data_IF_056893027948
#
_entry.id   IF_056893027948
#
_cell.length_a   1.000
_cell.length_b   1.000
_cell.length_c   1.000
_cell.angle_alpha   90.00
_cell.angle_beta   90.00
_cell.angle_gamma   90.00
#
_symmetry.space_group_name_H-M   'P 1'
#
loop_
_entity.id
_entity.type
_entity.pdbx_description
1 polymer ?
#
# COMPACT_ATOMS: atom_id res chain seq x y z
N UNK A 1 6.12 14.34 48.81
CA UNK A 1 4.79 13.59 48.42
C UNK A 1 4.39 12.45 47.35
N UNK A 2 3.66 11.17 48.02
CA UNK A 2 3.88 10.50 47.10
C UNK A 2 3.37 10.32 45.74
N UNK A 3 3.40 9.62 44.78
CA UNK A 3 2.89 9.80 43.32
C UNK A 3 1.27 9.61 43.74
N UNK A 4 0.99 8.25 44.39
CA UNK A 4 -0.19 8.43 44.28
C UNK A 4 -0.90 9.38 44.90
N UNK A 5 -0.47 10.19 46.23
CA UNK A 5 -1.00 11.01 47.01
C UNK A 5 -0.99 12.67 45.87
N UNK A 6 -0.22 12.58 44.75
CA UNK A 6 0.19 13.78 43.82
C UNK A 6 -1.00 13.65 42.86
N UNK A 7 -1.40 12.11 42.44
CA UNK A 7 -2.63 11.54 41.60
C UNK A 7 -3.56 11.72 41.83
N UNK A 8 -3.89 11.50 43.21
CA UNK A 8 -5.40 11.88 43.86
C UNK A 8 -6.06 12.94 44.05
N UNK A 9 -4.47 14.09 44.21
CA UNK A 9 -5.00 15.32 44.46
C UNK A 9 -5.08 15.93 43.11
N UNK A 10 -4.56 15.82 41.72
CA UNK A 10 -4.82 16.37 40.83
C UNK A 10 -5.88 16.12 40.26
N UNK A 11 -6.30 15.00 40.55
CA UNK A 11 -7.77 14.47 40.12
C UNK A 11 -8.89 15.14 40.86
N UNK A 12 -8.89 15.16 41.86
CA UNK A 12 -9.95 16.13 42.83
C UNK A 12 -10.34 17.57 42.25
N UNK A 13 -8.71 18.10 42.46
CA UNK A 13 -8.47 19.65 41.88
C UNK A 13 -9.05 19.54 40.21
N UNK A 14 -9.06 18.76 39.33
CA UNK A 14 -9.22 18.90 38.13
C UNK A 14 -11.22 19.06 37.92
N UNK A 15 -11.46 17.95 38.62
CA UNK A 15 -12.78 17.71 39.38
C UNK A 15 -13.64 19.16 39.54
N UNK A 16 -13.02 20.01 40.00
CA UNK A 16 -13.38 21.04 41.02
C UNK A 16 -13.33 22.16 39.82
N UNK A 17 -12.38 22.22 39.01
CA UNK A 17 -12.31 23.11 37.67
C UNK A 17 -13.34 22.85 36.57
N UNK A 18 -13.45 21.10 36.40
CA UNK A 18 -14.45 20.96 35.24
C UNK A 18 -15.87 21.33 35.74
N UNK A 19 -16.14 21.58 36.77
CA UNK A 19 -17.43 21.98 37.21
C UNK A 19 -17.42 23.37 37.26
N UNK A 20 -16.42 23.56 37.79
CA UNK A 20 -16.50 25.15 36.86
C UNK A 20 -16.02 26.28 35.85
N UNK A 21 -16.07 24.80 34.66
CA UNK A 21 -15.68 25.00 33.30
C UNK A 21 -14.81 25.92 33.37
N UNK A 22 -13.22 25.46 33.96
CA UNK A 22 -12.12 26.32 34.20
C UNK A 22 -10.96 25.14 33.21
N UNK A 23 -11.47 24.67 32.14
CA UNK A 23 -10.78 23.64 31.31
C UNK A 23 -9.49 24.50 31.36
N UNK A 24 -9.19 25.74 30.81
CA UNK A 24 -7.91 25.95 30.48
C UNK A 24 -6.51 25.64 32.20
N UNK A 25 -7.48 25.69 33.10
CA UNK A 25 -6.57 25.48 34.14
C UNK A 25 -6.40 24.03 34.49
N UNK A 26 -7.43 23.35 34.11
CA UNK A 26 -7.78 21.81 34.43
C UNK A 26 -6.64 21.38 33.51
N UNK A 27 -6.26 21.33 32.09
CA UNK A 27 -5.48 21.30 31.15
C UNK A 27 -3.99 21.78 31.95
N UNK A 28 -3.84 22.44 32.04
CA UNK A 28 -2.10 22.73 32.42
C UNK A 28 -1.73 22.02 33.87
N UNK A 29 -2.70 21.78 34.43
CA UNK A 29 -2.50 21.27 36.13
C UNK A 29 -2.23 19.56 35.55
N UNK A 30 -3.56 18.65 34.55
CA UNK A 30 -3.05 17.44 33.73
C UNK A 30 -1.82 17.20 33.24
N UNK A 31 -1.31 18.33 32.56
CA UNK A 31 -0.43 18.13 31.56
C UNK A 31 1.38 18.30 32.57
N UNK A 32 1.63 19.54 33.22
CA UNK A 32 2.11 19.65 34.24
C UNK A 32 2.41 18.27 34.97
N UNK A 33 1.05 17.93 35.89
CA UNK A 33 0.85 16.50 37.05
C UNK A 33 1.10 15.28 36.25
N UNK A 34 0.99 15.30 35.07
CA UNK A 34 0.88 14.07 34.52
C UNK A 34 3.34 13.45 33.99
N UNK A 35 3.42 14.76 33.51
CA UNK A 35 5.13 14.77 33.19
C UNK A 35 6.05 14.74 34.69
N UNK A 36 5.46 15.33 35.69
CA UNK A 36 6.05 15.01 37.36
C UNK A 36 5.64 13.76 37.06
N UNK A 37 4.91 12.87 37.42
CA UNK A 37 4.73 11.70 37.92
C UNK A 37 5.74 10.31 37.09
N UNK A 38 5.35 10.62 35.64
CA UNK A 38 6.61 10.60 34.71
C UNK A 38 7.85 10.19 34.80
N UNK A 39 8.41 11.83 35.32
CA UNK A 39 9.68 11.95 35.64
C UNK A 39 9.95 10.94 36.79
N UNK A 40 9.16 10.65 37.97
CA UNK A 40 9.23 10.13 39.20
C UNK A 40 9.23 8.54 38.80
N UNK A 41 9.11 7.80 37.43
CA UNK A 41 8.84 6.66 37.17
C UNK A 41 7.05 6.05 37.66
N UNK A 42 6.32 7.01 37.81
CA UNK A 42 4.67 6.36 37.69
C UNK A 42 4.22 6.52 36.79
N UNK A 43 4.20 5.32 35.96
CA UNK A 43 4.52 5.31 34.49
C UNK A 43 2.41 5.35 34.29
N UNK A 44 2.17 4.72 35.11
CA UNK A 44 0.47 4.55 35.24
C UNK A 44 -0.49 5.72 35.61
N UNK A 45 0.26 6.19 37.07
CA UNK A 45 -0.44 7.63 37.22
C UNK A 45 -0.32 8.84 36.02
N UNK A 46 0.49 9.23 35.38
CA UNK A 46 1.25 9.52 34.61
C UNK A 46 0.64 9.67 33.20
N UNK A 47 -0.08 8.31 33.08
CA UNK A 47 -0.21 8.36 31.49
C UNK A 47 -1.82 7.80 31.80
N UNK A 48 -2.18 8.08 33.09
CA UNK A 48 -3.55 8.37 33.34
C UNK A 48 -4.01 9.76 33.53
N UNK A 49 -3.21 10.55 33.64
CA UNK A 49 -3.44 11.58 33.93
C UNK A 49 -3.58 12.56 32.18
N UNK A 50 -2.78 12.14 31.57
CA UNK A 50 -2.72 12.12 30.16
C UNK A 50 -3.67 11.80 29.65
N UNK A 51 -4.23 11.04 29.45
CA UNK A 51 -5.85 9.79 29.23
C UNK A 51 -7.25 11.32 29.92
N UNK A 52 -6.58 11.34 31.25
CA UNK A 52 -8.02 12.32 31.65
C UNK A 52 -7.77 13.80 31.02
N UNK A 53 -6.45 14.07 30.45
CA UNK A 53 -6.69 15.50 29.75
C UNK A 53 -7.00 15.62 28.51
N UNK A 54 -7.15 14.69 28.02
CA UNK A 54 -7.80 13.96 26.47
C UNK A 54 -9.25 13.92 26.65
N UNK A 55 -10.01 13.39 28.21
CA UNK A 55 -11.30 13.75 28.44
C UNK A 55 -11.74 15.20 28.66
N UNK A 56 -10.92 15.96 28.96
CA UNK A 56 -11.25 17.30 29.45
C UNK A 56 -10.72 18.11 27.83
N UNK A 57 -10.20 17.65 27.25
CA UNK A 57 -10.41 18.00 25.07
C UNK A 57 -11.80 17.92 25.27
N UNK A 58 -12.17 16.43 25.50
CA UNK A 58 -13.41 16.07 24.47
C UNK A 58 -14.80 16.91 25.26
N UNK A 59 -14.91 17.34 26.66
CA UNK A 59 -15.24 18.18 26.95
C UNK A 59 -15.62 19.59 27.06
N UNK A 60 -14.39 20.28 26.94
CA UNK A 60 -14.04 21.57 26.56
C UNK A 60 -14.26 21.59 25.09
N UNK A 61 -14.86 20.92 24.14
CA UNK A 61 -14.46 20.94 22.56
C UNK A 61 -13.44 21.23 22.00
N UNK A 62 -12.28 21.51 22.40
CA UNK A 62 -10.80 21.47 22.17
C UNK A 62 -10.62 20.97 20.66
N UNK A 63 -10.18 21.77 19.92
CA UNK A 63 -9.63 21.66 18.23
C UNK A 63 -8.30 20.91 18.70
N UNK A 64 -8.14 19.86 17.36
CA UNK A 64 -6.94 19.86 16.99
C UNK A 64 -5.88 20.93 16.84
N UNK A 65 -5.09 21.25 17.44
CA UNK A 65 -3.77 22.36 17.30
C UNK A 65 -2.30 22.02 17.62
N UNK A 66 -1.93 22.96 16.95
CA UNK A 66 0.15 22.60 17.28
C UNK A 66 0.36 22.30 18.95
N UNK A 67 -0.72 23.46 19.75
CA UNK A 67 -0.66 23.41 20.99
C UNK A 67 -1.18 22.37 21.83
N UNK A 68 -2.40 22.25 21.67
CA UNK A 68 -3.17 20.82 21.77
C UNK A 68 -2.45 19.78 21.57
N UNK A 69 -1.71 19.45 20.30
CA UNK A 69 -1.08 18.07 20.42
C UNK A 69 0.36 18.29 21.17
N UNK A 70 0.86 19.71 21.44
CA UNK A 70 2.09 19.59 21.92
C UNK A 70 1.69 19.08 23.61
N UNK A 71 1.35 19.68 23.84
CA UNK A 71 0.77 18.66 25.42
C UNK A 71 0.58 17.48 25.63
N UNK A 72 0.03 16.69 24.43
CA UNK A 72 -0.20 15.50 23.84
C UNK A 72 1.38 14.68 23.80
N UNK A 73 2.10 15.38 22.64
CA UNK A 73 3.40 14.56 22.76
C UNK A 73 3.95 14.80 23.64
N UNK A 74 4.21 15.75 24.56
CA UNK A 74 4.94 15.97 25.60
C UNK A 74 5.26 14.30 26.91
N UNK A 75 3.75 14.49 26.90
CA UNK A 75 3.31 13.45 27.86
C UNK A 75 3.68 11.77 27.32
N UNK A 76 3.70 11.86 26.19
CA UNK A 76 4.00 10.44 25.09
C UNK A 76 5.77 10.55 24.93
N UNK A 77 6.34 11.44 24.50
CA UNK A 77 7.51 11.45 24.71
C UNK A 77 8.47 10.73 26.25
N UNK A 78 7.63 11.43 27.53
CA UNK A 78 8.28 11.09 28.30
C UNK A 78 7.82 9.92 29.47
N UNK A 79 6.61 9.00 28.67
CA UNK A 79 6.27 7.77 29.03
C UNK A 79 7.42 6.52 28.34
N UNK A 80 7.59 5.62 29.22
CA UNK A 80 8.22 4.35 28.93
C UNK A 80 7.72 3.12 27.90
N UNK A 81 8.25 2.82 27.30
CA UNK A 81 7.98 1.59 25.97
C UNK A 81 7.14 0.61 26.83
N UNK A 82 5.99 0.82 27.45
CA UNK A 82 5.14 0.12 28.33
C UNK A 82 3.60 -0.19 27.69
N UNK A 83 2.52 -0.92 28.19
CA UNK A 83 1.53 -0.78 28.27
C UNK A 83 0.48 0.41 28.10
N UNK A 84 1.00 1.41 29.16
CA UNK A 84 0.60 2.23 29.48
C UNK A 84 0.67 3.76 28.37
N UNK A 85 1.81 3.74 27.89
CA UNK A 85 2.27 4.07 26.91
C UNK A 85 1.17 4.22 25.29
N UNK A 86 1.17 2.94 25.20
CA UNK A 86 0.25 2.56 24.41
C UNK A 86 -1.16 2.36 24.78
N UNK A 87 -1.84 3.14 25.67
CA UNK A 87 -3.26 3.27 26.11
C UNK A 87 -3.02 4.80 25.86
N UNK A 88 -2.10 5.52 26.39
CA UNK A 88 -2.42 6.86 25.90
C UNK A 88 -2.45 7.61 24.54
N UNK A 89 -1.28 6.42 23.98
CA UNK A 89 -1.10 7.12 22.18
C UNK A 89 -2.75 6.70 21.74
N UNK A 90 -3.38 5.28 21.95
CA UNK A 90 -4.53 4.87 21.47
C UNK A 90 -6.09 5.95 21.46
N UNK A 91 -5.43 6.60 22.65
CA UNK A 91 -6.70 7.42 23.29
C UNK A 91 -6.57 8.98 22.72
N UNK A 92 -5.26 9.03 22.35
CA UNK A 92 -4.55 10.29 21.68
C UNK A 92 -4.99 10.55 20.15
N UNK A 93 -4.97 9.73 19.86
CA UNK A 93 -5.36 9.16 18.00
C UNK A 93 -6.74 8.91 17.81
N UNK A 94 -7.38 8.61 19.40
CA UNK A 94 -8.93 8.51 18.86
C UNK A 94 -9.87 9.55 19.14
N UNK A 95 -9.03 11.18 20.00
CA UNK A 95 -9.55 12.24 19.92
C UNK A 95 -9.12 12.66 18.61
N UNK A 96 -7.56 12.71 18.26
CA UNK A 96 -7.93 13.68 16.90
C UNK A 96 -8.72 13.44 15.80
N UNK A 97 -8.72 11.91 15.79
CA UNK A 97 -9.86 11.62 14.87
C UNK A 97 -11.17 12.06 14.70
N UNK A 98 -11.96 13.15 15.63
CA UNK A 98 -13.33 13.61 15.96
C UNK A 98 -12.70 14.96 15.19
N UNK A 99 -11.61 15.39 14.53
CA UNK A 99 -11.43 16.50 13.19
C UNK A 99 -10.81 15.51 12.22
N UNK A 100 -10.95 14.44 11.94
CA UNK A 100 -10.60 13.83 10.43
C UNK A 100 -8.87 13.32 10.61
N UNK A 101 -8.79 13.38 11.97
CA UNK A 101 -7.39 12.86 12.27
C UNK A 101 -5.78 13.96 12.62
N UNK A 102 -4.84 13.72 13.27
CA UNK A 102 -3.65 14.28 12.87
C UNK A 102 -2.56 13.70 12.59
N UNK A 103 -1.94 14.26 11.07
CA UNK A 103 -0.91 13.54 10.62
C UNK A 103 0.47 14.03 11.21
N UNK A 104 0.57 14.79 11.54
CA UNK A 104 1.43 15.17 12.55
C UNK A 104 1.25 14.50 13.84
N UNK A 105 0.66 14.21 15.06
CA UNK A 105 0.70 13.52 15.58
C UNK A 105 1.32 11.83 15.45
N UNK A 106 0.24 11.24 14.48
CA UNK A 106 0.49 9.99 13.99
C UNK A 106 2.07 10.24 13.64
N UNK A 107 2.91 10.58 12.62
CA UNK A 107 3.80 10.80 12.28
C UNK A 107 4.87 11.10 13.33
N UNK A 108 4.80 11.58 14.54
CA UNK A 108 5.56 12.07 15.77
C UNK A 108 5.48 10.18 16.41
N UNK A 109 4.21 9.63 16.75
CA UNK A 109 3.89 8.02 17.08
C UNK A 109 4.89 7.36 16.52
N UNK A 110 4.52 7.71 14.84
CA UNK A 110 5.19 6.29 14.04
C UNK A 110 6.89 6.53 14.61
N UNK A 111 7.49 7.86 14.35
CA UNK A 111 9.42 8.00 14.61
C UNK A 111 9.40 7.34 15.80
N UNK A 112 8.32 7.68 17.17
CA UNK A 112 8.66 7.06 18.76
C UNK A 112 8.49 5.53 18.45
N UNK A 113 8.18 4.45 18.13
CA UNK A 113 8.10 3.42 17.96
C UNK A 113 8.74 3.08 16.89
N UNK A 114 9.52 3.56 15.84
CA UNK A 114 10.72 3.20 15.36
C UNK A 114 11.79 3.07 16.29
N UNK A 115 11.85 4.11 16.80
CA UNK A 115 13.77 4.51 17.53
C UNK A 115 13.20 3.19 18.78
N UNK A 116 12.13 2.99 18.87
CA UNK A 116 12.23 2.21 19.81
C UNK A 116 12.01 0.55 19.44
N UNK A 117 12.24 0.41 17.94
CA UNK A 117 12.53 -1.02 17.42
C UNK A 117 11.13 -1.84 17.18
N UNK A 118 10.06 -0.68 17.65
CA UNK A 118 8.62 -1.84 17.61
C UNK A 118 8.21 -1.13 16.43
N UNK A 119 8.68 -1.48 14.89
CA UNK A 119 8.31 -0.99 13.49
C UNK A 119 7.38 -1.85 13.12
N UNK A 120 6.67 -2.92 13.65
CA UNK A 120 5.24 -2.82 13.39
C UNK A 120 4.67 -2.38 13.50
N UNK A 121 4.10 -1.59 15.04
CA UNK A 121 3.90 -0.57 14.91
C UNK A 121 3.67 0.74 14.72
N UNK A 122 4.68 1.02 14.55
CA UNK A 122 5.09 2.16 13.51
C UNK A 122 4.44 2.34 12.27
N UNK A 123 4.11 1.12 11.43
CA UNK A 123 4.03 0.97 10.26
C UNK A 123 2.79 1.63 9.77
N UNK A 124 1.80 1.43 10.55
CA UNK A 124 0.35 1.94 10.46
C UNK A 124 -0.10 3.62 10.88
N UNK A 125 1.10 3.82 11.75
CA UNK A 125 1.06 5.27 11.89
C UNK A 125 2.01 5.99 10.87
N UNK A 126 2.33 5.66 10.61
CA UNK A 126 3.42 6.12 9.08
C UNK A 126 2.57 6.11 7.76
N UNK A 127 2.11 5.21 7.35
CA UNK A 127 0.98 5.04 6.74
C UNK A 127 -0.20 6.30 7.10
N UNK A 128 -0.92 6.24 8.33
CA UNK A 128 -1.64 6.98 8.17
C UNK A 128 -1.03 8.46 8.09
N UNK A 129 -0.28 9.00 8.65
CA UNK A 129 0.49 10.46 8.08
C UNK A 129 0.77 10.23 7.03
N UNK A 130 1.17 9.36 6.20
CA UNK A 130 1.65 9.84 4.93
C UNK A 130 0.26 9.73 3.47
N UNK A 131 -0.70 9.25 4.04
CA UNK A 131 -2.16 9.67 3.32
C UNK A 131 -2.30 11.52 3.88
N UNK A 132 -1.67 12.30 4.58
CA UNK A 132 -2.03 13.28 4.74
C UNK A 132 -0.93 14.36 4.21
N UNK A 133 0.50 13.73 4.63
CA UNK A 133 2.24 14.52 4.18
C UNK A 133 2.73 13.86 3.32
N UNK A 134 3.16 14.18 2.21
CA UNK A 134 4.27 13.65 1.66
C UNK A 134 5.81 13.36 2.25
N UNK A 135 6.13 14.57 2.82
CA UNK A 135 7.27 14.15 4.01
C UNK A 135 7.18 13.22 4.83
N UNK A 136 6.21 13.16 5.25
CA UNK A 136 6.09 11.89 5.92
C UNK A 136 5.92 10.47 5.40
N UNK A 137 5.61 10.68 4.13
CA UNK A 137 6.33 9.44 3.30
C UNK A 137 8.08 8.94 3.24
N UNK A 138 8.41 9.89 3.08
CA UNK A 138 10.09 10.01 3.05
C UNK A 138 10.79 9.36 4.32
N UNK A 139 9.76 9.88 5.21
CA UNK A 139 10.26 9.91 6.80
C UNK A 139 9.72 7.94 7.27
N UNK A 140 8.80 8.15 6.52
CA UNK A 140 8.20 6.25 6.31
C UNK A 140 9.42 5.23 5.71
N UNK A 141 9.71 5.98 4.26
CA UNK A 141 10.66 5.34 3.51
C UNK A 141 12.22 4.98 4.46
N UNK A 142 12.30 5.83 4.97
CA UNK A 142 13.98 5.75 5.78
C UNK A 142 13.48 5.17 7.10
N UNK A 143 12.29 4.63 7.69
CA UNK A 143 12.26 4.12 8.85
C UNK A 143 12.16 2.48 8.25
N UNK A 144 11.55 1.97 7.06
CA UNK A 144 11.39 0.96 6.27
C UNK A 144 12.39 0.14 6.10
N UNK A 145 13.52 0.89 5.75
CA UNK A 145 15.47 0.76 4.89
C UNK A 145 15.89 0.63 6.55
N UNK A 146 15.27 1.45 7.49
CA UNK A 146 16.24 1.29 8.99
C UNK A 146 15.79 -0.60 9.60
N UNK A 147 14.37 -0.42 9.24
CA UNK A 147 13.93 -1.64 9.74
C UNK A 147 14.16 -3.05 8.52
N UNK A 148 14.26 -3.06 7.62
CA UNK A 148 15.17 -4.07 6.67
C UNK A 148 16.46 -4.14 6.99
N UNK A 149 16.95 -3.49 7.60
CA UNK A 149 18.59 -3.34 7.97
C UNK A 149 18.32 -4.15 9.27
N UNK A 150 17.44 -3.58 10.37
CA UNK A 150 17.83 -4.63 11.12
C UNK A 150 16.86 -6.06 11.09
N UNK A 151 16.36 -6.19 10.42
CA UNK A 151 15.81 -7.83 10.04
C UNK A 151 17.40 -8.43 9.34
N UNK A 152 17.72 -7.98 8.42
CA UNK A 152 18.62 -8.41 8.19
C UNK A 152 19.99 -8.97 8.69
N UNK A 153 20.19 -7.78 9.47
CA UNK A 153 21.24 -8.17 10.69
C UNK A 153 20.91 -9.31 11.97
N UNK A 154 20.09 -9.30 11.93
CA UNK A 154 19.23 -10.52 13.06
C UNK A 154 19.84 -11.84 12.12
N UNK A 155 18.86 -12.11 10.55
CA UNK A 155 19.14 -13.37 10.46
C UNK A 155 20.39 -13.54 9.92
N UNK A 156 21.48 -12.59 9.82
CA UNK A 156 22.77 -13.15 9.09
C UNK A 156 23.58 -13.33 10.40
N UNK A 157 23.03 -13.21 11.77
CA UNK A 157 23.65 -13.66 12.99
C UNK A 157 22.67 -15.20 13.20
N UNK A 158 22.08 -15.81 12.94
CA UNK A 158 20.84 -17.12 12.80
C UNK A 158 21.81 -18.11 12.58
N UNK A 159 22.29 -19.40 13.40
CA UNK A 159 23.13 -20.48 12.91
C UNK A 159 22.52 -21.20 11.93
N UNK A 160 23.57 -21.52 10.82
CA UNK A 160 23.27 -22.03 9.72
C UNK A 160 23.24 -20.88 8.78
N UNK A 161 22.54 -20.06 8.79
CA UNK A 161 22.85 -18.75 7.81
C UNK A 161 24.02 -18.60 7.29
N UNK A 162 24.29 -18.76 5.82
CA UNK A 162 25.73 -18.00 4.97
C UNK A 162 25.60 -17.00 4.22
N UNK A 163 24.32 -16.63 4.44
CA UNK A 163 24.43 -15.24 3.42
C UNK A 163 24.43 -14.01 4.29
N UNK A 164 25.47 -13.10 3.64
CA UNK A 164 25.66 -11.52 4.17
C UNK A 164 24.51 -10.68 4.49
N UNK A 165 24.72 -9.99 5.39
CA UNK A 165 23.57 -8.42 6.03
C UNK A 165 22.87 -8.64 4.61
N UNK A 166 23.80 -7.38 3.46
CA UNK A 166 23.84 -7.36 2.10
C UNK A 166 23.24 -8.02 1.27
N UNK A 167 23.40 -9.56 1.48
CA UNK A 167 23.06 -10.25 0.63
C UNK A 167 21.10 -10.09 1.10
N UNK A 168 20.59 -10.23 1.96
CA UNK A 168 19.34 -10.62 2.77
C UNK A 168 18.58 -9.26 2.60
N UNK A 169 19.53 -7.84 2.88
CA UNK A 169 18.85 -6.43 2.64
C UNK A 169 18.43 -6.74 0.98
N UNK A 170 18.83 -6.70 0.00
CA UNK A 170 18.69 -7.07 -1.05
C UNK A 170 18.01 -7.89 -1.90
N UNK A 171 17.77 -9.01 -1.15
CA UNK A 171 16.88 -9.93 -1.11
C UNK A 171 15.51 -9.54 -0.85
N UNK A 172 15.43 -8.88 0.39
CA UNK A 172 14.04 -8.58 1.41
C UNK A 172 13.47 -7.03 0.82
N UNK A 173 14.36 -6.41 0.26
CA UNK A 173 14.30 -4.85 0.24
C UNK A 173 12.82 -4.77 -0.85
N UNK A 174 12.39 -5.52 -1.21
CA UNK A 174 11.34 -5.62 -2.25
C UNK A 174 10.19 -5.84 -1.83
N UNK A 175 9.95 -6.64 -0.34
CA UNK A 175 8.72 -6.44 0.35
C UNK A 175 8.89 -5.84 1.48
N UNK A 176 9.74 -5.62 1.65
CA UNK A 176 9.47 -3.80 2.24
C UNK A 176 8.73 -3.18 1.55
N UNK A 177 9.11 -2.69 0.40
CA UNK A 177 8.80 -1.36 -0.58
C UNK A 177 7.60 -1.80 -0.34
N UNK A 178 6.57 -2.81 -0.84
CA UNK A 178 5.37 -3.50 -1.09
C UNK A 178 4.47 -2.80 0.14
N UNK A 179 4.75 -3.17 1.24
CA UNK A 179 4.22 -3.17 2.20
C UNK A 179 3.87 -1.45 2.72
N UNK A 180 4.62 -0.80 2.29
CA UNK A 180 4.17 0.73 1.96
C UNK A 180 3.58 1.18 0.69
N UNK A 181 4.60 0.89 -0.50
CA UNK A 181 4.10 1.19 -1.50
C UNK A 181 2.67 0.93 -2.21
N UNK A 182 1.78 -0.82 -1.74
CA UNK A 182 0.78 -0.80 -2.48
C UNK A 182 -0.47 0.01 -1.53
N UNK A 183 -0.62 0.44 -0.10
CA UNK A 183 -1.25 0.95 0.30
C UNK A 183 -1.03 2.12 0.34
N UNK A 184 -0.19 3.21 -0.02
CA UNK A 184 0.05 4.72 -0.30
C UNK A 184 -0.68 4.85 -2.08
N UNK A 185 -0.19 3.89 -2.60
CA UNK A 185 -0.76 4.01 -4.10
C UNK A 185 -2.84 4.21 -4.21
N UNK A 186 -3.18 3.45 -3.45
CA UNK A 186 -4.78 3.39 -2.95
C UNK A 186 -5.11 4.14 -2.39
N UNK A 187 -4.62 5.25 -1.79
CA UNK A 187 -4.92 6.56 -1.12
C UNK A 187 -4.19 7.87 -1.29
N UNK A 188 -2.81 7.82 -1.65
CA UNK A 188 -2.11 8.94 -1.60
C UNK A 188 -0.72 8.78 -2.82
N UNK A 189 -0.97 8.98 -4.32
CA UNK A 189 -0.07 8.73 -5.14
C UNK A 189 1.14 9.49 -5.38
N UNK A 190 0.96 10.90 -4.82
CA UNK A 190 2.22 12.01 -4.74
C UNK A 190 3.36 11.08 -3.37
N UNK A 191 2.25 10.70 -2.59
CA UNK A 191 3.33 10.24 -1.07
C UNK A 191 3.91 8.89 -1.56
N UNK A 192 3.37 7.86 -2.55
CA UNK A 192 4.18 6.50 -2.61
C UNK A 192 5.05 6.75 -3.55
N UNK A 193 5.53 8.24 -4.51
CA UNK A 193 6.17 8.65 -5.11
C UNK A 193 7.29 8.86 -4.29
N UNK A 194 7.09 10.00 -3.24
CA UNK A 194 8.46 10.15 -2.64
C UNK A 194 8.70 9.28 -1.61
N UNK A 195 7.75 8.26 -1.36
CA UNK A 195 8.57 7.08 -0.53
C UNK A 195 9.17 6.38 -1.29
N UNK A 196 8.54 5.63 -2.22
CA UNK A 196 9.59 4.65 -3.26
C UNK A 196 10.72 5.54 -4.10
N UNK A 197 10.90 6.62 -4.14
CA UNK A 197 12.12 8.02 -4.70
C UNK A 197 13.17 7.19 -3.23
N UNK A 198 13.10 7.95 -2.13
CA UNK A 198 13.28 7.91 -0.73
C UNK A 198 14.15 6.44 -0.51
N UNK A 199 13.19 5.66 -0.57
CA UNK A 199 13.49 4.53 -0.14
C UNK A 199 14.93 3.65 -1.41
N UNK A 200 14.57 3.80 -2.83
CA UNK A 200 15.81 3.72 -3.04
C UNK A 200 16.89 4.38 -3.30
N UNK A 201 16.75 5.52 -3.38
CA UNK A 201 18.38 6.51 -2.82
C UNK A 201 18.77 6.01 -1.56
N UNK A 202 18.21 5.92 -0.24
CA UNK A 202 18.35 5.32 1.38
C UNK A 202 19.08 3.65 0.70
N UNK A 203 18.70 3.03 -0.01
CA UNK A 203 19.11 1.78 -0.22
C UNK A 203 20.39 1.76 -1.26
N UNK A 204 20.30 2.09 -2.31
CA UNK A 204 21.40 2.95 -2.99
C UNK A 204 22.59 3.27 -2.25
N UNK A 205 22.14 4.32 -2.10
CA UNK A 205 23.45 4.81 -1.15
C UNK A 205 24.39 3.70 -0.47
N UNK A 206 23.95 2.74 0.26
CA UNK A 206 24.50 1.45 0.87
C UNK A 206 25.09 0.54 0.09
N UNK A 207 24.08 0.21 -0.66
CA UNK A 207 24.01 -1.40 -1.61
C UNK A 207 24.03 -0.80 -2.98
N UNK A 208 25.23 -0.68 -3.34
CA UNK A 208 25.76 -0.38 -4.70
C UNK A 208 24.82 -1.26 -5.79
N UNK A 209 25.46 -2.71 -5.51
CA UNK A 209 25.27 -4.00 -6.23
C UNK A 209 23.73 -4.09 -6.12
N UNK A 210 22.49 -3.18 -5.50
CA UNK A 210 21.23 -3.96 -5.77
C UNK A 210 20.86 -2.97 -7.28
N UNK A 211 21.83 -2.24 -7.44
CA UNK A 211 21.50 -1.08 -9.31
C UNK A 211 21.99 -2.68 -10.48
N UNK A 212 21.20 -2.81 -11.40
CA UNK A 212 22.03 -3.29 -12.61
C UNK A 212 22.89 -2.33 -13.04
N UNK A 213 24.29 -2.98 -13.83
CA UNK A 213 25.33 -2.23 -14.12
C UNK A 213 25.17 -1.46 -15.57
N UNK A 214 23.58 -0.89 -15.91
CA UNK A 214 23.40 -0.35 -16.73
C UNK A 214 23.43 1.62 -16.87
N UNK A 215 23.68 1.69 -18.19
CA UNK A 215 23.91 3.50 -18.11
C UNK A 215 23.28 3.93 -19.56
N UNK A 216 22.16 4.51 -19.20
CA UNK A 216 22.05 5.53 -17.87
C UNK A 216 21.17 4.84 -16.79
N UNK A 217 21.97 4.20 -15.83
CA UNK A 217 20.75 4.13 -14.50
C UNK A 217 20.82 5.03 -13.41
N UNK A 218 19.70 6.05 -12.92
CA UNK A 218 18.46 5.61 -13.15
C UNK A 218 17.84 5.95 -14.89
N UNK A 219 17.02 5.68 -15.25
CA UNK A 219 16.47 6.09 -16.38
C UNK A 219 15.28 6.98 -16.89
N UNK A 220 14.81 8.03 -17.27
CA UNK A 220 13.19 8.20 -17.81
C UNK A 220 12.57 7.66 -17.97
N UNK A 221 11.39 7.74 -17.08
CA UNK A 221 9.90 7.04 -17.59
C UNK A 221 9.28 7.71 -18.72
N UNK A 222 8.78 6.61 -19.52
CA UNK A 222 7.47 7.38 -20.57
C UNK A 222 6.50 6.92 -20.35
N UNK A 223 5.46 7.52 -20.17
CA UNK A 223 3.83 7.11 -19.70
C UNK A 223 3.37 6.71 -21.23
N UNK A 224 2.80 5.69 -21.21
CA UNK A 224 2.03 4.71 -21.73
C UNK A 224 1.45 5.78 -22.56
N UNK A 225 0.49 6.93 -21.64
CA UNK A 225 -0.76 8.00 -22.26
C UNK A 225 0.01 9.07 -23.02
N UNK A 226 1.40 8.81 -23.00
CA UNK A 226 2.00 10.62 -23.52
C UNK A 226 2.20 11.52 -22.49
N UNK A 227 1.63 11.37 -21.15
CA UNK A 227 1.97 12.48 -20.22
C UNK A 227 3.65 12.67 -19.76
N UNK A 228 3.83 13.82 -19.55
CA UNK A 228 5.07 14.14 -19.11
C UNK A 228 5.45 13.98 -17.58
N UNK A 229 6.26 12.95 -17.24
CA UNK A 229 6.65 13.05 -15.74
C UNK A 229 8.20 13.06 -15.17
N UNK A 230 8.53 13.31 -14.32
CA UNK A 230 9.52 13.66 -13.50
C UNK A 230 10.37 12.57 -13.27
N UNK A 231 9.48 11.60 -13.04
CA UNK A 231 9.84 9.87 -12.35
C UNK A 231 10.90 9.44 -12.96
N UNK A 232 11.76 8.86 -12.35
CA UNK A 232 13.25 7.65 -12.73
C UNK A 232 12.85 6.69 -12.25
N UNK A 233 13.40 5.73 -13.45
CA UNK A 233 12.82 4.13 -13.05
C UNK A 233 14.82 3.76 -12.59
N UNK A 234 15.20 3.20 -11.51
CA UNK A 234 16.45 2.77 -11.11
C UNK A 234 16.04 1.18 -11.46
N UNK A 235 16.60 0.69 -12.44
CA UNK A 235 16.93 -0.33 -12.91
C UNK A 235 17.84 -1.32 -11.71
N UNK A 236 16.78 -2.24 -11.19
CA UNK A 236 17.70 -2.89 -9.52
C UNK A 236 17.42 -4.75 -10.19
N UNK A 237 18.18 -5.73 -9.54
CA UNK A 237 17.96 -6.78 -9.12
C UNK A 237 17.13 -7.72 -8.86
N UNK A 238 16.03 -6.67 -8.24
CA UNK A 238 15.42 -7.30 -7.19
C UNK A 238 13.47 -7.28 -7.72
N UNK A 239 12.95 -8.17 -8.42
CA UNK A 239 11.98 -7.43 -9.42
C UNK A 239 10.56 -6.80 -8.74
N UNK A 240 10.58 -7.42 -7.53
CA UNK A 240 9.49 -6.07 -6.68
C UNK A 240 10.49 -4.56 -6.49
N UNK A 241 11.21 -4.70 -6.49
CA UNK A 241 11.68 -3.21 -6.66
C UNK A 241 11.42 -2.64 -8.03
N UNK A 242 11.34 -3.08 -8.93
CA UNK A 242 11.03 -2.83 -10.52
C UNK A 242 9.71 -2.97 -10.41
N UNK A 243 8.83 -3.84 -9.88
CA UNK A 243 7.59 -3.75 -10.19
C UNK A 243 6.67 -2.77 -9.04
N UNK A 244 7.43 -2.06 -7.98
CA UNK A 244 6.70 -1.12 -6.88
C UNK A 244 6.91 0.53 -7.79
N UNK A 245 8.41 0.47 -8.64
CA UNK A 245 8.88 2.09 -9.19
C UNK A 245 7.79 1.94 -10.19
N UNK A 246 7.42 0.92 -11.29
CA UNK A 246 6.55 1.09 -12.41
C UNK A 246 5.28 1.00 -12.24
N UNK A 247 4.59 0.52 -11.31
CA UNK A 247 3.54 0.64 -10.26
C UNK A 247 3.31 2.00 -9.85
N UNK A 248 4.18 2.58 -9.17
CA UNK A 248 3.68 3.58 -9.29
C UNK A 248 3.95 4.80 -9.82
N UNK A 249 5.08 4.79 -11.31
CA UNK A 249 4.87 5.53 -12.16
C UNK A 249 3.89 5.32 -13.13
N UNK A 250 3.25 4.65 -13.26
CA UNK A 250 2.30 4.49 -13.78
C UNK A 250 0.50 4.75 -13.16
N UNK A 251 0.92 4.97 -11.71
CA UNK A 251 -0.27 5.27 -11.32
C UNK A 251 0.06 6.95 -10.92
N UNK A 252 1.08 7.11 -11.10
CA UNK A 252 1.43 9.12 -11.31
C UNK A 252 1.07 9.53 -12.51
N UNK A 253 1.34 9.08 -13.50
CA UNK A 253 1.03 9.33 -14.91
C UNK A 253 -0.90 9.20 -15.14
N UNK A 254 -1.70 8.34 -14.50
CA UNK A 254 -2.93 8.22 -14.49
C UNK A 254 -3.33 9.62 -14.15
N UNK A 255 -3.07 10.29 -12.63
CA UNK A 255 -3.36 11.31 -12.19
C UNK A 255 -3.79 12.35 -13.38
N UNK A 256 -3.11 12.59 -14.78
CA UNK A 256 -3.71 13.23 -14.99
C UNK A 256 -4.53 12.64 -16.08
N UNK A 257 -5.06 11.07 -16.60
CA UNK A 257 -6.27 10.65 -16.81
C UNK A 257 -5.86 9.86 -17.63
N UNK A 258 -6.26 8.92 -17.31
CA UNK A 258 -6.63 7.15 -17.63
C UNK A 258 -7.17 6.74 -19.78
N UNK A 259 -6.48 6.22 -19.92
CA UNK A 259 -6.37 5.47 -21.40
C UNK A 259 -6.08 3.96 -21.03
N UNK A 260 -6.18 3.94 -22.34
CA UNK A 260 -6.71 1.91 -22.72
C UNK A 260 -4.75 1.70 -22.80
N UNK A 261 -3.72 2.66 -22.95
CA UNK A 261 -2.76 2.46 -22.86
C UNK A 261 -2.03 1.99 -21.83
N UNK A 262 -2.50 3.00 -20.93
CA UNK A 262 -2.16 2.79 -19.39
C UNK A 262 -2.93 1.61 -19.04
N UNK A 263 -4.40 1.23 -19.10
CA UNK A 263 -4.97 0.27 -18.76
C UNK A 263 -4.03 -1.24 -19.05
N UNK A 264 -3.73 -1.07 -20.23
CA UNK A 264 -3.07 -2.09 -20.84
C UNK A 264 -1.44 -2.76 -20.20
N UNK A 265 -0.87 -1.50 -20.48
CA UNK A 265 0.28 -1.28 -19.61
C UNK A 265 0.52 -2.02 -17.77
N UNK A 266 -0.69 -1.24 -16.50
CA UNK A 266 -0.96 -2.26 -15.95
C UNK A 266 -1.13 -3.43 -15.57
N UNK A 267 -1.99 -3.85 -16.42
CA UNK A 267 -2.44 -4.92 -16.78
C UNK A 267 -1.13 -5.86 -16.94
N UNK A 268 -0.27 -5.59 -17.84
CA UNK A 268 0.70 -6.45 -18.09
C UNK A 268 2.06 -6.59 -17.02
N UNK A 269 2.04 -5.51 -16.54
CA UNK A 269 2.63 -5.44 -15.22
C UNK A 269 2.40 -6.23 -14.11
N UNK A 270 1.00 -6.64 -13.72
CA UNK A 270 0.56 -7.20 -12.74
C UNK A 270 0.91 -8.28 -13.28
N UNK A 271 0.36 -9.18 -14.69
CA UNK A 271 1.03 -10.39 -14.83
C UNK A 271 2.22 -10.69 -14.78
N UNK A 272 3.46 -9.86 -15.20
CA UNK A 272 4.35 -9.63 -15.27
C UNK A 272 4.29 -10.15 -13.82
N UNK A 273 4.61 -9.22 -13.14
CA UNK A 273 4.60 -9.32 -11.64
C UNK A 273 4.40 -10.64 -10.76
N UNK A 274 3.18 -10.98 -11.05
CA UNK A 274 2.62 -12.60 -10.41
C UNK A 274 2.93 -13.59 -11.29
N UNK A 275 4.01 -13.47 -12.50
CA UNK A 275 5.16 -14.88 -12.86
C UNK A 275 6.33 -14.76 -11.83
N UNK A 276 6.75 -13.99 -11.76
CA UNK A 276 8.12 -13.58 -11.24
C UNK A 276 8.17 -13.68 -10.13
N UNK A 277 6.84 -13.02 -9.24
CA UNK A 277 7.19 -12.97 -7.65
C UNK A 277 6.38 -13.52 -6.42
N UNK A 278 4.96 -14.15 -7.54
CA UNK A 278 4.50 -14.62 -6.66
C UNK A 278 3.77 -13.87 -5.53
N UNK A 279 3.07 -12.84 -5.86
CA UNK A 279 2.41 -12.64 -4.31
C UNK A 279 1.55 -12.94 -3.68
N UNK A 280 1.59 -12.32 -2.49
CA UNK A 280 0.61 -12.93 -1.31
C UNK A 280 -0.91 -12.72 -1.39
N UNK A 281 -1.78 -12.93 -0.69
CA UNK A 281 -3.56 -12.84 -1.25
C UNK A 281 -3.38 -11.43 -0.87
N UNK A 282 -2.84 -10.63 0.26
CA UNK A 282 -2.85 -9.48 0.55
C UNK A 282 -2.42 -8.42 -0.74
N UNK A 283 -0.60 -8.64 -0.80
CA UNK A 283 -0.88 -7.66 -2.13
C UNK A 283 -1.70 -8.14 -3.61
N UNK A 284 -1.53 -9.09 -3.63
CA UNK A 284 -2.33 -9.91 -4.76
C UNK A 284 -4.46 -8.76 -4.37
N UNK A 285 -5.12 -8.88 -3.31
CA UNK A 285 -5.99 -8.08 -3.11
C UNK A 285 -6.30 -6.63 -3.18
N UNK A 286 -5.03 -6.39 -3.02
CA UNK A 286 -4.18 -4.70 -2.74
C UNK A 286 -3.72 -4.50 -4.39
N UNK A 287 -3.27 -5.11 -4.96
CA UNK A 287 -3.18 -4.94 -6.41
C UNK A 287 -4.45 -4.66 -7.40
N UNK A 288 -5.12 -6.11 -7.15
CA UNK A 288 -6.42 -5.84 -7.70
C UNK A 288 -7.29 -4.34 -7.17
N UNK A 289 -7.29 -3.84 -6.25
CA UNK A 289 -8.15 -3.01 -5.70
C UNK A 289 -7.49 -1.56 -6.44
N UNK A 290 -5.76 -0.86 -6.05
CA UNK A 290 -5.22 -0.43 -7.27
C UNK A 290 -5.77 -0.22 -8.84
N UNK A 291 -5.93 -1.57 -9.10
CA UNK A 291 -6.57 -1.53 -10.84
C UNK A 291 -7.64 -0.76 -10.93
N UNK A 292 -8.47 -0.82 -10.18
CA UNK A 292 -10.18 -0.76 -10.19
C UNK A 292 -9.85 0.82 -9.32
N UNK A 293 -9.19 1.29 -8.41
CA UNK A 293 -9.51 2.77 -8.05
C UNK A 293 -9.02 3.73 -8.36
N UNK A 294 -7.10 3.40 -9.13
CA UNK A 294 -6.55 3.86 -10.23
C UNK A 294 -7.03 3.77 -11.27
N UNK A 295 -7.10 2.87 -12.18
CA UNK A 295 -7.09 2.79 -13.42
C UNK A 295 -8.46 2.17 -14.31
N UNK A 296 -9.45 1.96 -12.90
CA UNK A 296 -10.77 2.03 -13.95
C UNK A 296 -11.26 0.19 -14.68
N UNK A 297 -10.13 -0.28 -13.68
CA UNK A 297 -9.88 -1.68 -14.37
C UNK A 297 -11.09 -2.63 -13.84
N UNK A 298 -12.47 -3.07 -14.57
CA UNK A 298 -13.37 -3.86 -13.96
C UNK A 298 -12.69 -5.07 -13.12
N UNK A 299 -12.74 -5.54 -12.25
CA UNK A 299 -12.17 -6.66 -11.49
C UNK A 299 -12.64 -7.94 -12.22
N UNK A 300 -12.73 -8.71 -12.50
CA UNK A 300 -12.71 -9.93 -13.21
C UNK A 300 -13.55 -10.75 -11.60
N UNK A 301 -14.87 -10.84 -11.80
CA UNK A 301 -15.53 -11.93 -10.77
C UNK A 301 -14.66 -13.14 -10.58
N UNK A 302 -14.04 -13.49 -10.35
CA UNK A 302 -13.46 -14.80 -9.56
C UNK A 302 -14.67 -15.49 -9.25
N UNK A 303 -14.72 -16.62 -10.73
CA UNK A 303 -16.08 -17.50 -10.89
C UNK A 303 -16.89 -17.78 -10.26
N UNK A 304 -18.33 -17.53 -9.77
CA UNK A 304 -18.95 -18.13 -9.23
C UNK A 304 -18.75 -19.09 -8.65
N UNK A 305 -19.05 -19.25 -7.40
CA UNK A 305 -18.71 -20.55 -6.72
C UNK A 305 -19.32 -22.00 -7.56
N UNK A 306 -17.83 -22.61 -8.09
CA UNK A 306 -18.39 -23.46 -8.74
C UNK A 306 -19.71 -25.11 -8.18
N UNK A 307 -19.91 -24.83 -7.07
CA UNK A 307 -20.82 -25.62 -6.33
C UNK A 307 -22.59 -24.71 -7.28
N UNK A 308 -22.55 -23.73 -7.06
CA UNK A 308 -23.77 -22.87 -7.55
C UNK A 308 -23.67 -22.74 -8.96
N UNK A 309 -22.43 -22.87 -9.53
CA UNK A 309 -22.51 -22.97 -11.24
C UNK A 309 -22.95 -24.19 -11.65
N UNK A 310 -22.57 -24.92 -11.02
CA UNK A 310 -23.15 -26.78 -10.90
C UNK A 310 -24.52 -26.85 -10.42
N UNK A 311 -24.88 -26.40 -9.27
CA UNK A 311 -26.20 -26.69 -8.93
C UNK A 311 -27.13 -25.76 -10.03
N UNK A 312 -26.74 -24.72 -10.57
CA UNK A 312 -27.53 -24.14 -11.17
C UNK A 312 -27.51 -24.90 -13.11
N UNK A 313 -26.49 -25.61 -13.32
CA UNK A 313 -26.81 -26.30 -14.42
C UNK A 313 -27.56 -27.70 -13.74
N UNK A 314 -27.74 -27.84 -13.26
CA UNK A 314 -28.34 -29.57 -12.51
C UNK A 314 -30.08 -28.95 -12.62
N UNK A 315 -29.87 -27.41 -11.79
CA UNK A 315 -31.43 -27.52 -11.87
C UNK A 315 -32.05 -26.68 -13.08
N UNK A 316 -31.33 -26.46 -13.92
CA UNK A 316 -31.69 -25.51 -15.50
C UNK A 316 -31.57 -26.66 -16.30
N UNK A 317 -32.53 -27.52 -16.87
CA UNK A 317 -32.07 -28.40 -17.63
C UNK A 317 -32.51 -27.57 -18.91
N UNK A 318 -31.96 -27.66 -20.38
CA UNK A 318 -32.31 -27.17 -21.53
C UNK A 318 -33.89 -27.20 -21.73
N UNK A 319 -34.75 -26.14 -22.29
CA UNK A 319 -35.74 -27.02 -22.77
C UNK A 319 -35.42 -28.19 -24.22
N UNK A 320 -36.59 -29.09 -24.27
CA UNK A 320 -36.77 -29.59 -25.11
C UNK A 320 -36.45 -28.99 -26.59
N UNK A 321 -35.57 -28.74 -27.52
CA UNK A 321 -35.60 -28.79 -28.93
C UNK A 321 -36.50 -29.94 -29.40
N UNK A 322 -37.37 -29.96 -29.91
CA UNK A 322 -38.31 -30.52 -30.57
C UNK A 322 -37.62 -30.79 -31.99
N UNK A 323 -36.17 -32.06 -32.28
CA UNK A 323 -35.91 -32.32 -33.93
C UNK A 323 -37.01 -32.34 -34.67
N UNK A 324 -37.45 -31.54 -35.85
CA UNK A 324 -37.96 -31.80 -36.65
C UNK A 324 -36.97 -32.37 -37.78
N UNK A 325 -37.23 -33.62 -37.83
CA UNK A 325 -36.54 -34.25 -39.36
C UNK A 325 -36.50 -33.85 -40.37
N UNK A 326 -35.38 -34.26 -41.73
CA UNK A 326 -35.78 -33.67 -42.88
C UNK A 326 -36.90 -34.89 -43.44
N UNK A 327 -37.06 -34.30 -44.85
CA UNK A 327 -38.00 -35.31 -45.21
C UNK A 327 -36.96 -36.31 -46.03
N UNK A 328 -37.44 -37.59 -46.52
CA UNK A 328 -36.74 -38.56 -47.25
C UNK A 328 -36.82 -38.60 -49.04
N UNK A 329 -35.79 -38.82 -49.10
CA UNK A 329 -35.68 -39.07 -50.82
C UNK A 329 -35.92 -40.15 -51.27
N UNK A 330 -36.78 -40.20 -52.50
CA UNK A 330 -37.19 -41.50 -53.30
C UNK A 330 -36.51 -41.88 -54.19
N UNK A 331 -35.94 -42.70 -53.94
CA UNK A 331 -34.90 -43.97 -55.47
C UNK A 331 -35.66 -43.97 -56.61
N UNK A 332 -34.52 -43.87 -57.89
CA UNK A 332 -34.30 -44.31 -58.52
C UNK A 332 -33.23 -44.80 -59.27
N UNK A 333 -33.18 -45.95 -59.57
CA UNK A 333 -32.24 -47.42 -60.11
C UNK A 333 -31.46 -47.06 -61.09
N UNK A 334 -30.64 -47.97 -61.44
CA UNK A 334 -28.89 -47.73 -61.82
C UNK A 334 -28.26 -47.91 -62.92
N UNK A 335 -26.97 -47.20 -63.07
CA UNK A 335 -25.62 -47.66 -63.73
C UNK A 335 -25.55 -47.70 -65.46
N UNK A 336 -24.77 -47.69 -66.15
CA UNK A 336 -23.16 -48.12 -65.52
C UNK A 336 -21.99 -47.15 -66.19
N UNK A 337 -20.41 -47.26 -66.66
CA UNK A 337 -19.16 -46.91 -65.73
C UNK A 337 -18.43 -46.62 -67.06
N UNK A 338 -17.35 -45.40 -66.25
CA UNK A 338 -16.28 -45.33 -67.13
C UNK A 338 -15.45 -44.39 -67.74
N UNK A 339 -14.72 -43.28 -67.71
CA UNK A 339 -13.27 -43.22 -68.61
C UNK A 339 -13.11 -41.52 -67.59
N UNK A 340 -11.85 -41.87 -67.35
CA UNK A 340 -10.65 -41.25 -66.91
C UNK A 340 -10.43 -39.95 -68.32
N UNK A 341 -9.11 -39.26 -68.26
CA UNK A 341 -9.04 -37.77 -68.27
C UNK A 341 -8.55 -37.24 -69.23
N UNK A 342 -9.24 -35.65 -69.71
CA UNK A 342 -8.69 -34.78 -70.35
C UNK A 342 -8.19 -33.41 -70.23
N UNK A 343 -6.87 -33.12 -70.00
CA UNK A 343 -7.16 -31.68 -69.69
C UNK A 343 -7.05 -30.62 -71.33
N UNK A 344 -7.26 -29.04 -70.69
CA UNK A 344 -6.59 -28.07 -71.98
C UNK A 344 -7.59 -27.65 -72.97
N UNK A 345 -7.76 -26.81 -73.07
CA UNK A 345 -7.34 -25.62 -74.56
C UNK A 345 -7.96 -24.36 -73.73
N UNK A 346 -7.61 -22.78 -73.17
CA UNK A 346 -6.34 -22.10 -73.91
C UNK A 346 -7.24 -22.09 -75.21
N UNK A 347 -7.42 -20.59 -74.65
CA UNK A 347 -7.62 -19.78 -75.97
C UNK A 347 -6.68 -18.29 -75.90
N UNK A 348 -6.12 -18.34 -76.97
CA UNK A 348 -4.52 -17.19 -76.98
C UNK A 348 -4.88 -15.64 -77.11
N UNK A 349 -3.81 -15.63 -76.56
CA UNK A 349 -2.92 -14.36 -77.09
C UNK A 349 -3.26 -13.37 -78.67
N UNK A 350 -3.39 -11.95 -78.39
CA UNK A 350 -3.09 -11.12 -79.07
C UNK A 350 -2.79 -9.68 -78.09
N UNK A 351 -1.52 -9.70 -77.54
CA UNK A 351 -0.44 -8.80 -78.71
C UNK A 351 -0.04 -7.40 -78.75
N UNK A 352 0.79 -7.34 -78.03
CA UNK A 352 1.64 -5.64 -77.97
C UNK A 352 1.06 -4.18 -78.06
N UNK A 353 1.96 -3.56 -76.88
CA UNK A 353 2.18 -2.59 -77.30
C UNK A 353 3.15 -2.31 -76.12
N UNK A 354 4.68 -2.33 -75.98
CA UNK A 354 5.98 -1.72 -75.37
C UNK A 354 5.81 0.04 -75.43
N UNK A 355 6.17 0.77 -74.83
CA UNK A 355 7.24 2.04 -75.01
C UNK A 355 8.06 2.03 -73.58
N UNK A 356 9.16 1.91 -73.45
CA UNK A 356 10.36 2.05 -72.91
C UNK A 356 10.69 2.24 -71.45
#
# INVERSE_FOLDING_TARGET
MSGYELHQKLRTKVVRLTKKKAYPEAIAALHTGALELLSQGEQGSGCDLGIYMLDVYNLADTPVTAESRSRITDIIAAAKPDFWRKKLVDAAVKWSCKSGGDGELRLFVAKLYAKDGEYSLAESHFLAASGTDVEAAKEFARAMAAWLSAVAKRAAQEEGEERTQDAIERIEAGGFALRATLPLLANNVPAAVAFVQTYLETLTARLRSLLLPISPNPRAFSAPNGTQTDFKLSITANSELNFVQMATALSLAAQAGVNDALRTAWVNLVRQFERESQPDANAASAIAQIGTTVFGIAQRRQGGNMLTDMMASLFNAPPQQQRVAPPPSQSTQPAPPQASPATEAKADDLVDDEMD
#
